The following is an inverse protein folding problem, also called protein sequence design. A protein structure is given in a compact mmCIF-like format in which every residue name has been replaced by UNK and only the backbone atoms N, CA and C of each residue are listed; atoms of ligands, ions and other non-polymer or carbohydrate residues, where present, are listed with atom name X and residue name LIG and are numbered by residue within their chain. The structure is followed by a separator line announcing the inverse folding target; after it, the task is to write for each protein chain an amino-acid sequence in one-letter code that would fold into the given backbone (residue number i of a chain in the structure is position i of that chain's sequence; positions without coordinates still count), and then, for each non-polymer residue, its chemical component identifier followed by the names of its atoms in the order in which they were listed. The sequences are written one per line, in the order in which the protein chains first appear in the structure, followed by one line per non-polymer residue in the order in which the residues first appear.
data_IF_732860790557
#
_entry.id   IF_732860790557
#
_cell.length_a   1.000
_cell.length_b   1.000
_cell.length_c   1.000
_cell.angle_alpha   90.00
_cell.angle_beta   90.00
_cell.angle_gamma   90.00
#
_symmetry.space_group_name_H-M   'P 1'
#
loop_
_entity.id
_entity.type
_entity.pdbx_description
1 polymer ?
#
# COMPACT_ATOMS: atom_id res chain seq x y z
N UNK A 1 -10.15 -4.81 -25.31
CA UNK A 1 -10.38 -6.07 -24.40
C UNK A 1 -8.79 -6.26 -23.90
N UNK A 2 -7.93 -7.25 -23.88
CA UNK A 2 -6.97 -7.28 -23.66
C UNK A 2 -5.93 -5.72 -22.93
N UNK A 3 -6.06 -5.03 -24.11
CA UNK A 3 -5.35 -3.92 -23.45
C UNK A 3 -6.32 -2.83 -22.35
N UNK A 4 -7.74 -3.11 -22.38
CA UNK A 4 -8.52 -2.43 -21.44
C UNK A 4 -8.29 -2.92 -20.00
N UNK A 5 -7.93 -4.75 -20.01
CA UNK A 5 -7.87 -5.42 -18.81
C UNK A 5 -6.68 -4.93 -18.40
N UNK A 6 -5.57 -5.17 -18.90
CA UNK A 6 -4.52 -4.70 -18.07
C UNK A 6 -4.07 -3.08 -17.97
N UNK A 7 -4.78 -2.55 -18.55
CA UNK A 7 -4.70 -1.33 -17.97
C UNK A 7 -5.71 -1.25 -16.47
N UNK A 8 -6.84 -1.99 -16.15
CA UNK A 8 -7.30 -1.75 -14.97
C UNK A 8 -7.19 -2.84 -14.42
N UNK A 9 -5.89 -3.39 -14.03
CA UNK A 9 -4.77 -4.35 -13.49
C UNK A 9 -4.05 -3.44 -13.05
N UNK A 10 -3.23 -2.53 -13.83
CA UNK A 10 -2.22 -2.15 -13.91
C UNK A 10 -2.72 -0.82 -12.69
N UNK A 11 -4.03 0.08 -13.02
CA UNK A 11 -4.61 1.30 -12.05
C UNK A 11 -4.53 0.44 -10.96
N UNK A 12 -5.09 -0.71 -10.28
CA UNK A 12 -5.16 -1.12 -9.08
C UNK A 12 -3.75 -1.46 -8.28
N UNK A 13 -2.82 -1.86 -9.44
CA UNK A 13 -1.52 -1.94 -9.00
C UNK A 13 -0.90 -0.35 -8.66
N UNK A 14 -0.88 0.63 -9.15
CA UNK A 14 -1.08 1.54 -8.89
C UNK A 14 -1.84 2.55 -7.63
N UNK A 15 -2.85 1.37 -7.43
CA UNK A 15 -3.16 2.39 -6.20
C UNK A 15 -3.07 1.85 -4.86
N UNK A 16 -2.93 0.51 -4.81
CA UNK A 16 -1.72 0.30 -4.27
C UNK A 16 -0.77 0.70 -3.46
N UNK A 17 0.40 0.62 -4.54
CA UNK A 17 1.61 1.16 -3.93
C UNK A 17 1.38 2.31 -3.70
N UNK A 18 0.60 3.46 -3.91
CA UNK A 18 0.45 5.03 -3.25
C UNK A 18 -0.32 4.31 -1.85
N UNK A 19 -0.94 3.77 -1.87
CA UNK A 19 -1.25 2.94 -0.86
C UNK A 19 -0.55 2.66 0.55
N UNK A 20 0.17 1.82 -0.08
CA UNK A 20 1.41 1.10 0.94
C UNK A 20 3.28 2.53 1.22
N UNK A 21 2.67 2.93 0.68
CA UNK A 21 3.95 4.15 0.51
C UNK A 21 3.53 5.20 1.03
N UNK A 22 2.65 5.55 1.09
CA UNK A 22 2.00 5.83 2.32
C UNK A 22 1.85 5.54 3.84
N UNK A 23 1.52 4.26 3.63
CA UNK A 23 1.58 3.62 5.48
C UNK A 23 3.04 3.48 6.12
N UNK A 24 3.84 3.62 4.79
CA UNK A 24 5.15 3.59 5.05
C UNK A 24 5.69 4.37 5.51
N UNK A 25 5.32 5.73 4.96
CA UNK A 25 5.92 7.08 5.25
C UNK A 25 5.78 7.34 6.60
N UNK A 26 3.91 6.87 7.44
CA UNK A 26 3.49 6.99 8.17
C UNK A 26 3.84 6.26 9.66
N UNK A 27 4.63 5.39 9.34
CA UNK A 27 5.16 4.15 10.57
C UNK A 27 6.31 4.38 10.84
N UNK A 28 7.30 4.65 9.25
CA UNK A 28 8.85 5.34 9.65
C UNK A 28 8.35 6.55 10.67
N UNK A 29 7.86 7.64 10.43
CA UNK A 29 7.82 9.13 11.12
C UNK A 29 6.93 8.72 12.33
N UNK A 30 6.16 7.60 12.80
CA UNK A 30 5.85 7.45 14.01
C UNK A 30 7.31 6.52 14.93
N UNK A 31 7.95 5.56 14.11
CA UNK A 31 8.95 4.78 14.50
C UNK A 31 10.30 5.83 14.82
N UNK A 32 10.12 6.54 14.08
CA UNK A 32 11.17 8.01 14.73
C UNK A 32 11.35 9.02 15.91
N UNK A 33 9.51 8.75 16.23
CA UNK A 33 9.11 9.98 17.74
C UNK A 33 8.89 8.74 18.53
N UNK A 34 9.36 7.33 18.76
CA UNK A 34 8.54 6.61 19.96
C UNK A 34 10.21 6.49 20.27
N UNK A 35 9.87 6.80 21.45
CA UNK A 35 11.57 6.86 22.52
C UNK A 35 11.17 5.76 23.62
N UNK A 36 9.88 5.44 24.32
CA UNK A 36 9.73 4.95 25.41
C UNK A 36 8.67 3.66 25.01
N UNK A 37 8.47 3.28 24.51
CA UNK A 37 7.69 1.93 24.17
C UNK A 37 8.42 0.89 23.12
N UNK A 38 9.37 0.10 23.85
CA UNK A 38 10.08 -1.06 23.14
C UNK A 38 9.59 -2.16 22.34
N UNK A 39 8.69 -2.39 23.38
CA UNK A 39 7.33 -3.49 22.90
C UNK A 39 7.16 -2.92 21.56
N UNK A 40 6.17 -2.06 21.56
CA UNK A 40 5.17 -0.83 20.23
C UNK A 40 6.89 -0.71 19.31
N UNK A 41 7.50 -0.44 19.68
CA UNK A 41 9.31 -0.42 18.58
C UNK A 41 9.27 -1.46 18.01
N UNK A 42 9.52 -2.81 18.54
CA UNK A 42 9.77 -3.84 17.86
C UNK A 42 8.42 -4.77 16.55
N UNK A 43 7.46 -4.41 17.38
CA UNK A 43 6.33 -4.88 16.39
C UNK A 43 6.03 -3.92 15.19
N UNK A 44 5.91 -2.82 15.73
CA UNK A 44 5.94 -1.64 14.09
C UNK A 44 7.31 -1.40 13.08
N UNK A 45 8.15 -2.23 13.72
CA UNK A 45 9.51 -2.33 12.56
C UNK A 45 9.37 -3.53 11.90
N UNK A 46 8.73 -4.66 12.48
CA UNK A 46 8.43 -5.81 11.75
C UNK A 46 7.20 -5.48 11.01
N UNK A 47 6.37 -4.52 10.91
CA UNK A 47 5.03 -4.38 10.41
C UNK A 47 5.30 -3.66 8.98
N UNK A 48 6.41 -2.64 9.79
CA UNK A 48 7.37 -1.77 8.44
C UNK A 48 8.38 -2.53 7.47
N UNK A 49 8.64 -3.24 7.92
CA UNK A 49 9.70 -4.15 7.07
C UNK A 49 8.29 -4.84 6.03
N UNK A 50 7.38 -5.34 6.80
CA UNK A 50 6.64 -6.19 5.56
C UNK A 50 5.98 -5.08 4.05
N UNK A 51 5.62 -3.75 5.23
CA UNK A 51 5.29 -2.70 3.76
C UNK A 51 5.96 -1.93 2.81
N UNK A 52 7.33 -2.42 3.19
CA UNK A 52 8.73 -1.91 2.37
C UNK A 52 9.06 -3.13 1.51
N UNK A 53 8.34 -4.31 2.03
CA UNK A 53 8.51 -5.62 0.85
C UNK A 53 7.49 -5.37 0.04
N UNK A 54 5.95 -5.44 0.72
CA UNK A 54 5.24 -4.58 -0.38
C UNK A 54 5.65 -4.60 -1.25
N UNK A 55 5.93 -2.80 -1.26
CA UNK A 55 6.52 -1.62 -2.09
C UNK A 55 7.34 -2.48 -2.98
N UNK A 56 8.20 -2.59 -2.45
CA UNK A 56 9.23 -3.64 -3.52
C UNK A 56 8.81 -4.79 -4.56
N UNK A 57 7.73 -5.47 -4.16
CA UNK A 57 6.91 -6.20 -5.00
C UNK A 57 6.18 -5.42 -6.04
N UNK A 58 4.91 -4.75 -5.38
CA UNK A 58 4.34 -4.14 -5.95
C UNK A 58 4.90 -3.05 -7.02
N UNK A 59 6.00 -2.66 -7.06
CA UNK A 59 7.26 -2.30 -8.28
C UNK A 59 7.83 -2.16 -9.33
N UNK A 60 7.72 -3.66 -8.57
CA UNK A 60 8.76 -4.89 -9.87
C UNK A 60 7.84 -5.45 -10.45
N UNK A 61 6.10 -5.63 -10.17
CA UNK A 61 5.14 -5.93 -10.65
C UNK A 61 4.77 -4.98 -11.66
N UNK A 62 4.75 -3.54 -11.59
CA UNK A 62 4.14 -2.37 -12.42
C UNK A 62 5.66 -2.12 -13.17
N UNK A 63 6.65 -2.61 -13.24
CA UNK A 63 7.97 -2.28 -14.18
C UNK A 63 7.95 -3.39 -15.24
N UNK A 64 7.70 -4.63 -14.58
CA UNK A 64 7.98 -5.57 -16.05
C UNK A 64 6.10 -5.64 -16.66
N UNK A 65 5.46 -4.65 -16.07
CA UNK A 65 4.15 -4.68 -17.14
C UNK A 65 4.23 -3.29 -18.07
N UNK A 66 5.31 -2.81 -17.56
CA UNK A 66 5.55 -1.77 -18.56
C UNK A 66 4.82 -0.48 -18.22
N UNK A 67 3.85 -0.18 -16.90
CA UNK A 67 2.77 0.60 -16.36
C UNK A 67 3.81 1.88 -16.46
N UNK A 68 5.03 2.09 -16.89
CA UNK A 68 5.99 3.77 -16.39
C UNK A 68 6.77 3.40 -15.48
N UNK A 69 7.74 4.70 -15.62
CA UNK A 69 9.23 4.75 -14.79
C UNK A 69 8.58 5.20 -13.29
N UNK A 70 9.59 4.56 -12.42
CA UNK A 70 9.03 5.20 -11.00
C UNK A 70 8.57 6.82 -10.90
N UNK A 71 8.76 7.70 -11.53
CA UNK A 71 8.24 9.04 -11.61
C UNK A 71 6.94 8.69 -12.01
N UNK A 72 6.49 7.93 -13.30
CA UNK A 72 5.23 8.45 -13.35
C UNK A 72 3.71 7.26 -12.86
N UNK A 73 4.65 6.82 -11.91
CA UNK A 73 4.09 5.47 -10.94
C UNK A 73 3.70 7.04 -9.69
N UNK A 74 4.31 7.38 -9.42
CA UNK A 74 4.12 8.33 -8.04
C UNK A 74 3.82 9.78 -8.67
N UNK A 75 3.69 9.81 -10.05
CA UNK A 75 2.78 10.99 -10.31
C UNK A 75 1.50 10.88 -10.34
N UNK A 76 1.15 9.08 -10.60
CA UNK A 76 -0.62 8.89 -11.21
C UNK A 76 -0.87 8.30 -10.26
N UNK A 77 -0.11 7.78 -8.60
CA UNK A 77 -0.28 7.83 -7.36
C UNK A 77 -0.79 9.00 -6.82
N UNK A 78 -0.41 9.99 -7.00
CA UNK A 78 -0.79 11.23 -5.94
C UNK A 78 -1.88 11.68 -6.24
N UNK A 79 -2.47 11.74 -7.51
CA UNK A 79 -4.15 11.75 -8.26
C UNK A 79 -4.53 10.79 -7.44
N UNK A 80 -4.41 9.29 -7.50
CA UNK A 80 -5.67 8.69 -7.19
C UNK A 80 -5.82 8.65 -5.56
N UNK A 81 -4.24 9.16 -4.88
CA UNK A 81 -4.52 9.16 -3.74
C UNK A 81 -5.33 10.02 -3.42
N UNK A 82 -5.58 11.17 -3.70
CA UNK A 82 -6.43 12.41 -3.94
C UNK A 82 -7.73 12.21 -4.03
N UNK A 83 -8.23 11.58 -4.65
CA UNK A 83 -8.96 10.32 -5.23
C UNK A 83 -9.84 9.75 -4.04
N UNK A 84 -9.64 8.93 -2.90
CA UNK A 84 -9.39 8.08 -1.62
C UNK A 84 -9.49 9.14 -0.87
N UNK A 85 -9.61 10.61 -0.72
CA UNK A 85 -10.04 10.81 0.58
C UNK A 85 -8.74 11.42 1.23
N UNK A 86 -8.88 13.13 1.18
CA UNK A 86 -8.14 13.90 2.36
C UNK A 86 -7.85 13.17 3.27
N UNK A 87 -9.08 12.83 3.84
CA UNK A 87 -9.38 12.31 5.44
C UNK A 87 -8.16 10.94 5.27
N UNK A 88 -7.88 10.39 4.46
CA UNK A 88 -6.71 9.37 5.55
C UNK A 88 -5.04 10.06 4.99
N UNK A 89 -5.04 11.01 4.55
CA UNK A 89 -3.63 11.91 4.30
C UNK A 89 -3.55 12.22 5.64
N UNK A 90 -3.95 13.25 6.53
CA UNK A 90 -3.85 13.31 7.95
C UNK A 90 -3.50 12.98 8.75
N UNK A 91 -2.83 11.29 8.17
CA UNK A 91 -1.97 10.51 9.41
C UNK A 91 -0.73 10.60 10.39
N UNK A 92 -0.15 11.98 9.49
CA UNK A 92 1.03 12.17 10.34
C UNK A 92 0.62 13.12 11.18
N UNK A 93 -0.17 13.07 12.10
CA UNK A 93 -0.28 13.91 13.21
C UNK A 93 0.59 14.08 14.67
N UNK A 94 1.58 14.50 14.98
CA UNK A 94 1.67 14.33 16.06
C UNK A 94 0.84 14.50 17.49
N UNK A 95 -0.13 13.73 17.71
CA UNK A 95 -0.99 13.55 19.00
C UNK A 95 -1.02 12.12 19.60
N UNK A 96 0.32 11.33 19.12
CA UNK A 96 0.24 10.59 20.57
C UNK A 96 -0.31 8.90 19.87
N UNK A 97 0.64 8.24 20.67
CA UNK A 97 0.63 6.90 20.01
C UNK A 97 -0.44 6.02 19.76
N UNK A 98 -1.81 6.69 21.00
CA UNK A 98 -3.28 5.60 20.60
C UNK A 98 -3.78 6.60 19.68
N UNK A 99 -3.74 7.13 19.14
CA UNK A 99 -4.38 8.11 17.59
C UNK A 99 -3.84 7.19 16.53
N UNK A 100 -1.80 7.44 16.64
CA UNK A 100 -1.56 6.39 15.67
C UNK A 100 -2.07 5.44 15.31
N UNK A 101 -1.91 4.36 16.47
CA UNK A 101 -2.86 2.95 16.32
C UNK A 101 -4.09 3.19 15.83
N UNK A 102 -5.00 3.73 16.30
CA UNK A 102 -6.04 3.70 15.43
C UNK A 102 -6.13 3.96 13.68
N UNK A 103 -5.38 5.04 13.51
CA UNK A 103 -5.31 5.60 12.12
C UNK A 103 -4.40 4.96 11.47
N UNK A 104 -3.59 3.53 11.64
CA UNK A 104 -2.91 2.67 11.24
C UNK A 104 -3.53 1.40 10.92
N UNK A 105 -4.72 1.06 12.03
CA UNK A 105 -5.85 0.27 12.08
C UNK A 105 -6.68 0.57 10.83
N UNK A 106 -6.80 1.88 10.62
CA UNK A 106 -7.73 2.11 9.46
C UNK A 106 -7.15 1.47 8.04
N UNK A 107 -5.98 2.45 8.10
CA UNK A 107 -4.73 1.97 6.66
C UNK A 107 -4.69 0.68 6.14
N UNK A 108 -4.35 -0.05 7.34
CA UNK A 108 -4.17 -1.52 7.07
C UNK A 108 -5.68 -1.94 7.00
N UNK A 109 -6.86 -1.53 7.53
CA UNK A 109 -8.09 -2.44 6.91
C UNK A 109 -8.40 -1.58 5.83
N UNK A 110 -7.83 -0.80 4.95
CA UNK A 110 -8.09 -0.04 3.50
C UNK A 110 -7.08 -1.11 2.80
N UNK A 111 -5.78 -1.22 3.07
CA UNK A 111 -4.85 -2.13 2.26
C UNK A 111 -4.93 -3.55 2.33
N UNK A 112 -6.06 -3.85 3.39
CA UNK A 112 -6.35 -5.31 3.41
C UNK A 112 -7.50 -5.65 2.40
N UNK A 113 -8.93 -4.27 2.01
CA UNK A 113 -10.09 -4.63 1.28
C UNK A 113 -9.34 -3.89 -0.23
N UNK A 114 -8.39 -3.59 -0.72
CA UNK A 114 -7.97 -3.37 -1.71
C UNK A 114 -7.24 -4.88 -2.08
N UNK A 115 -6.35 -5.13 -1.44
CA UNK A 115 -5.57 -6.36 -2.27
C UNK A 115 -6.73 -7.83 -1.89
N UNK A 116 -8.12 -7.40 -1.44
CA UNK A 116 -8.84 -8.80 -2.21
C UNK A 116 -9.49 -8.33 -3.31
N UNK A 117 -9.79 -6.84 -3.18
CA UNK A 117 -9.94 -6.30 -4.84
C UNK A 117 -9.04 -6.60 -5.65
N UNK A 118 -8.00 -6.61 -5.51
CA UNK A 118 -6.64 -7.24 -6.48
C UNK A 118 -6.99 -8.56 -6.58
N UNK A 119 -6.94 -8.88 -6.06
CA UNK A 119 -7.09 -11.01 -6.02
C UNK A 119 -7.76 -10.84 -6.55
N UNK A 120 -9.50 -10.91 -6.53
CA UNK A 120 -10.62 -10.72 -7.33
C UNK A 120 -10.33 -10.45 -8.51
N UNK A 121 -9.79 -9.31 -9.27
CA UNK A 121 -9.80 -8.72 -10.42
C UNK A 121 -8.59 -9.97 -11.03
N UNK A 122 -7.39 -9.74 -10.31
CA UNK A 122 -6.59 -10.98 -10.85
C UNK A 122 -7.14 -12.26 -11.19
N UNK A 123 -7.85 -12.69 -10.31
CA UNK A 123 -8.93 -13.99 -10.52
C UNK A 123 -9.43 -13.77 -12.12
N UNK A 124 -10.47 -12.42 -11.98
CA UNK A 124 -11.53 -12.43 -13.05
C UNK A 124 -11.25 -12.09 -14.05
N UNK A 125 -9.82 -11.73 -14.18
CA UNK A 125 -9.18 -11.73 -15.80
C UNK A 125 -8.27 -12.54 -16.28
N UNK A 126 -8.22 -13.53 -15.42
CA UNK A 126 -7.09 -14.52 -15.48
C UNK A 126 -5.42 -14.45 -15.46
N UNK A 127 -5.43 -13.36 -14.57
CA UNK A 127 -3.81 -12.52 -13.99
C UNK A 127 -3.54 -13.67 -13.24
N UNK A 128 -3.14 -14.62 -13.18
CA UNK A 128 -2.40 -15.06 -11.97
C UNK A 128 -0.98 -15.08 -10.63
N UNK A 129 -0.36 -14.15 -11.52
CA UNK A 129 1.16 -13.25 -10.92
C UNK A 129 0.13 -12.54 -9.86
N UNK A 130 -0.71 -11.45 -10.51
CA UNK A 130 -0.99 -10.55 -9.77
C UNK A 130 -1.84 -11.11 -8.56
N UNK A 131 -2.79 -12.06 -8.67
CA UNK A 131 -3.75 -12.64 -8.05
C UNK A 131 -3.19 -13.64 -7.06
N UNK A 132 -1.49 -13.56 -7.11
CA UNK A 132 -0.80 -14.49 -6.15
C UNK A 132 -0.21 -13.30 -5.29
N UNK A 133 0.23 -12.72 -6.05
CA UNK A 133 1.03 -11.49 -5.13
C UNK A 133 0.05 -10.78 -3.80
N UNK A 134 -1.21 -10.41 -4.49
CA UNK A 134 -2.24 -10.05 -3.49
C UNK A 134 -2.64 -10.82 -2.25
N UNK A 135 -2.69 -11.83 -2.50
CA UNK A 135 -2.85 -13.27 -1.98
C UNK A 135 -2.15 -13.14 -1.03
N UNK A 136 -0.57 -13.22 -1.09
CA UNK A 136 0.57 -13.11 -0.36
C UNK A 136 0.98 -11.79 0.61
N UNK A 137 0.09 -10.36 0.02
CA UNK A 137 0.22 -9.34 0.64
C UNK A 137 -0.49 -9.02 1.89
N UNK A 138 -1.93 -10.07 1.11
CA UNK A 138 -3.04 -10.21 2.17
C UNK A 138 -3.09 -11.13 3.17
N UNK A 139 -2.00 -11.92 3.19
CA UNK A 139 -1.93 -12.99 4.28
C UNK A 139 -0.72 -12.32 5.24
N UNK A 140 -0.22 -11.19 4.60
CA UNK A 140 0.66 -10.79 5.93
C UNK A 140 0.41 -10.01 6.88
#
# INVERSE_FOLDING_TARGET
MAREKNEAINSYITDMLALEDHIEKALRGQLEDLENYPDVIRELTQIHHKVEHHISDLRSLSEARGAGGPADIVKRAGSAVLGLGAAAIDLVRREGLPKNLRDDYTAFSLATIGYVMLYTTGLGLDDREVAELARHHFAD
#
